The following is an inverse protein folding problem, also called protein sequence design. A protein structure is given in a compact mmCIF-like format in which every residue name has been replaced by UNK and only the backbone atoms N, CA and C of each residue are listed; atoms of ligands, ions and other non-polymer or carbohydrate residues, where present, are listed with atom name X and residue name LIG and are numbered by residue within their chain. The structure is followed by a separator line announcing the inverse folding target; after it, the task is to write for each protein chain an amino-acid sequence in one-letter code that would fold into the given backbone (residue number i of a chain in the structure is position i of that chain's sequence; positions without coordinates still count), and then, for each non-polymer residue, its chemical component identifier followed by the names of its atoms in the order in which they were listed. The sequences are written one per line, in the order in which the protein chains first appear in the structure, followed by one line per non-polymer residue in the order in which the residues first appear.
data_IF_560336437940
#
_entry.id   IF_560336437940
#
_cell.length_a   1.000
_cell.length_b   1.000
_cell.length_c   1.000
_cell.angle_alpha   90.00
_cell.angle_beta   90.00
_cell.angle_gamma   90.00
#
_symmetry.space_group_name_H-M   'P 1'
#
loop_
_entity.id
_entity.type
_entity.pdbx_description
1 polymer ?
#
# COMPACT_ATOMS: atom_id res chain seq x y z
N UNK A 1 -9.53 23.99 -7.40
CA UNK A 1 -9.40 23.06 -7.11
C UNK A 1 -8.43 22.46 -5.92
N UNK A 2 -8.22 22.12 -4.99
CA UNK A 2 -7.77 21.87 -3.92
C UNK A 2 -6.72 20.30 -4.70
N UNK A 3 -6.15 20.46 -4.37
CA UNK A 3 -5.11 19.00 -4.97
C UNK A 3 -4.27 18.94 -3.70
N UNK A 4 -4.81 17.23 -3.57
CA UNK A 4 -4.16 16.46 -2.73
C UNK A 4 -2.78 16.69 -2.09
N UNK A 5 -2.16 16.66 -1.11
CA UNK A 5 -1.02 16.70 -0.84
C UNK A 5 -0.20 15.27 -1.24
N UNK A 6 0.85 15.46 -1.67
CA UNK A 6 1.43 13.75 -2.44
C UNK A 6 1.79 13.31 -0.99
N UNK A 7 2.23 14.21 -0.03
CA UNK A 7 2.48 13.09 1.48
C UNK A 7 1.57 12.83 2.25
N UNK A 8 0.43 13.65 1.97
CA UNK A 8 -0.96 12.87 2.58
C UNK A 8 -1.45 11.86 1.79
N UNK A 9 -1.32 11.94 0.49
CA UNK A 9 -1.82 10.47 0.08
C UNK A 9 -1.01 9.36 0.43
N UNK A 10 0.73 9.11 0.27
CA UNK A 10 1.51 8.47 0.42
C UNK A 10 0.98 7.87 1.78
N UNK A 11 0.46 8.82 2.81
CA UNK A 11 0.19 8.30 4.66
C UNK A 11 -0.99 7.22 4.26
N UNK A 12 -2.23 7.84 3.31
CA UNK A 12 -3.32 7.02 3.21
C UNK A 12 -3.18 5.67 2.51
N UNK A 13 -2.80 5.56 1.62
CA UNK A 13 -2.41 4.23 1.06
C UNK A 13 -1.29 3.39 1.89
N UNK A 14 -0.27 4.26 2.74
CA UNK A 14 0.62 3.59 3.97
C UNK A 14 -0.52 2.80 5.29
N UNK A 15 -1.55 3.73 5.10
CA UNK A 15 -2.95 2.79 5.68
C UNK A 15 -3.31 1.89 5.66
N UNK A 16 -3.70 1.82 4.27
CA UNK A 16 -4.53 0.49 3.55
C UNK A 16 -3.73 -0.47 3.49
N UNK A 17 -2.37 -0.27 2.87
CA UNK A 17 -1.13 -1.58 3.37
C UNK A 17 -1.58 -2.20 4.37
N UNK A 18 -1.51 -1.15 5.91
CA UNK A 18 -1.49 -1.85 7.10
C UNK A 18 -2.68 -2.77 7.53
N UNK A 19 -3.53 -2.02 7.02
CA UNK A 19 -5.06 -2.50 7.16
C UNK A 19 -5.36 -4.10 6.01
N UNK A 20 -4.81 -3.82 4.82
CA UNK A 20 -4.55 -5.11 4.09
C UNK A 20 -4.15 -5.99 4.56
N UNK A 21 -3.15 -5.98 5.26
CA UNK A 21 -1.63 -6.75 6.09
C UNK A 21 -3.01 -7.63 7.20
N UNK A 22 -3.33 -6.57 7.95
CA UNK A 22 -4.64 -6.98 9.37
C UNK A 22 -5.26 -7.99 8.71
N UNK A 23 -6.20 -7.93 6.95
CA UNK A 23 -6.97 -8.82 7.01
C UNK A 23 -6.74 -9.26 6.60
N UNK A 24 -5.52 -9.62 5.89
CA UNK A 24 -4.70 -10.92 5.18
C UNK A 24 -4.28 -12.16 6.04
N UNK A 25 -4.41 -11.64 7.54
CA UNK A 25 -3.73 -12.03 8.81
C UNK A 25 -1.93 -12.60 8.52
N UNK A 26 -1.50 -11.33 7.63
CA UNK A 26 -0.11 -11.46 7.31
C UNK A 26 0.77 -10.43 8.04
N UNK A 27 1.51 -11.09 8.92
CA UNK A 27 2.51 -9.80 9.56
C UNK A 27 3.90 -9.15 8.38
N UNK A 28 4.84 -8.00 9.05
CA UNK A 28 5.73 -7.56 8.25
C UNK A 28 6.43 -8.80 7.63
N UNK A 29 7.08 -9.32 8.31
CA UNK A 29 7.78 -10.81 8.24
C UNK A 29 7.68 -11.38 6.76
N UNK A 30 6.16 -12.18 6.87
CA UNK A 30 5.86 -12.99 5.64
C UNK A 30 5.47 -12.57 4.48
N UNK A 31 4.78 -10.70 4.73
CA UNK A 31 4.51 -10.22 3.42
C UNK A 31 6.26 -10.38 2.75
N UNK A 32 7.14 -9.30 3.47
CA UNK A 32 8.64 -9.39 2.89
C UNK A 32 9.24 -10.97 2.58
N UNK A 33 8.75 -11.95 2.98
CA UNK A 33 9.19 -13.15 2.57
C UNK A 33 8.41 -13.40 1.05
N UNK A 34 7.04 -13.08 1.07
CA UNK A 34 6.32 -13.69 -0.55
C UNK A 34 6.70 -12.62 -1.32
N UNK A 35 7.13 -11.01 -1.07
CA UNK A 35 7.44 -10.42 -2.39
C UNK A 35 8.56 -9.89 -2.23
N UNK A 36 9.63 -10.68 -1.42
CA UNK A 36 10.86 -10.09 -2.08
C UNK A 36 11.71 -8.84 -1.55
N UNK A 37 10.43 -8.17 -0.62
CA UNK A 37 11.21 -6.79 -0.23
C UNK A 37 11.58 -6.65 1.33
N UNK A 38 12.25 -5.92 1.99
CA UNK A 38 12.78 -5.86 3.00
C UNK A 38 11.86 -5.42 4.11
N UNK A 39 11.35 -5.92 5.32
CA UNK A 39 10.56 -5.25 6.15
C UNK A 39 10.77 -3.84 6.30
N UNK A 40 11.60 -2.78 6.62
CA UNK A 40 12.09 -1.77 6.36
C UNK A 40 11.08 -1.24 4.78
N UNK A 41 11.59 -1.49 4.10
CA UNK A 41 11.13 -1.04 2.78
C UNK A 41 9.53 -0.57 3.17
N UNK A 42 8.46 -2.34 3.92
CA UNK A 42 7.38 -2.14 4.16
C UNK A 42 6.94 -1.29 4.93
N UNK A 43 7.52 -1.20 6.51
CA UNK A 43 7.65 0.04 7.30
C UNK A 43 7.84 1.15 6.24
N UNK A 44 8.52 1.59 5.80
CA UNK A 44 8.32 2.87 5.20
C UNK A 44 7.28 2.97 4.00
N UNK A 45 6.65 2.34 3.78
CA UNK A 45 5.97 2.03 2.58
C UNK A 45 4.47 2.29 3.68
N UNK A 46 3.71 1.83 4.70
CA UNK A 46 3.13 1.67 5.67
C UNK A 46 2.87 3.48 6.38
N UNK A 47 3.91 3.81 6.61
CA UNK A 47 4.46 5.00 7.29
C UNK A 47 4.33 6.19 6.35
N UNK A 48 3.81 6.05 5.20
CA UNK A 48 3.78 6.68 4.18
C UNK A 48 5.07 7.69 3.99
N UNK A 49 6.06 7.03 4.55
CA UNK A 49 7.89 7.82 3.48
C UNK A 49 8.31 7.47 2.23
N UNK A 50 8.17 6.46 1.82
CA UNK A 50 8.35 5.86 0.77
C UNK A 50 7.17 5.88 -0.56
N UNK A 51 7.80 6.15 -1.43
CA UNK A 51 6.72 6.12 -3.00
C UNK A 51 6.39 4.68 -3.32
N UNK A 52 5.12 4.17 -4.10
CA UNK A 52 4.85 2.74 -3.72
C UNK A 52 4.86 3.53 -5.70
N UNK A 53 6.00 2.46 -6.39
CA UNK A 53 5.78 2.63 -7.64
C UNK A 53 5.25 1.38 -8.02
N UNK A 54 4.70 1.04 -9.39
CA UNK A 54 3.90 0.33 -9.97
C UNK A 54 4.02 -1.19 -9.96
N UNK A 55 5.42 -1.66 -10.09
CA UNK A 55 5.89 -2.82 -9.66
C UNK A 55 5.92 -3.51 -8.54
N UNK A 56 5.74 -2.60 -7.43
CA UNK A 56 5.89 -2.69 -5.53
C UNK A 56 4.32 -2.65 -5.46
N UNK A 57 3.22 -2.40 -5.92
CA UNK A 57 2.37 -2.23 -6.14
C UNK A 57 1.61 -3.01 -6.21
N UNK A 58 2.22 -3.72 -7.34
CA UNK A 58 1.45 -5.44 -8.54
C UNK A 58 1.73 -6.27 -7.18
N UNK A 59 3.22 -6.32 -7.24
CA UNK A 59 3.37 -7.26 -5.72
C UNK A 59 2.78 -7.56 -4.83
N UNK A 60 2.42 -5.84 -4.23
CA UNK A 60 1.88 -6.01 -2.67
C UNK A 60 0.32 -6.77 -3.09
N UNK A 61 -0.01 -6.37 -4.11
CA UNK A 61 -1.43 -6.39 -4.05
C UNK A 61 -1.65 -7.77 -4.01
N UNK A 62 -1.09 -8.66 -5.06
CA UNK A 62 -1.64 -10.19 -5.38
C UNK A 62 -0.47 -10.66 -4.27
N UNK A 63 0.26 -10.04 -3.45
CA UNK A 63 0.66 -10.92 -2.15
C UNK A 63 -0.46 -11.00 -0.87
N UNK A 64 -1.57 -9.40 -1.09
CA UNK A 64 -2.55 -9.17 -0.28
C UNK A 64 -4.04 -9.42 -0.77
N UNK A 65 -3.94 -10.39 -1.54
CA UNK A 65 -5.32 -10.09 -2.50
C UNK A 65 -5.93 -9.15 -2.23
N UNK A 66 -5.41 -7.49 -3.07
CA UNK A 66 -6.27 -6.69 -2.62
C UNK A 66 -6.03 -5.96 -4.46
N UNK A 67 -7.51 -5.13 -4.58
CA UNK A 67 -7.19 -4.30 -5.94
C UNK A 67 -6.33 -3.29 -5.76
N UNK A 68 -5.91 -3.13 -6.53
CA UNK A 68 -4.83 -1.74 -6.82
C UNK A 68 -5.58 -0.19 -6.41
N UNK A 69 -6.63 -0.33 -6.88
CA UNK A 69 -7.44 0.65 -7.22
C UNK A 69 -7.67 1.04 -5.34
N UNK A 70 -8.04 0.08 -4.94
CA UNK A 70 -8.17 0.27 -3.24
C UNK A 70 -7.09 0.68 -2.78
N UNK A 71 -6.09 -0.29 -3.24
CA UNK A 71 -4.43 0.27 -2.18
C UNK A 71 -4.70 1.52 -2.69
N UNK A 72 -4.23 1.69 -3.97
CA UNK A 72 -4.44 3.63 -4.00
C UNK A 72 -5.03 4.82 -3.96
N UNK A 73 -6.08 4.15 -2.88
CA UNK A 73 -6.82 4.98 -2.65
C UNK A 73 -7.48 6.06 -4.14
N UNK A 74 -7.88 5.74 -4.66
CA UNK A 74 -8.47 5.83 -6.24
C UNK A 74 -9.73 5.63 -6.05
N UNK A 75 -10.63 6.47 -6.04
CA UNK A 75 -11.72 6.53 -5.35
C UNK A 75 -12.67 6.82 -7.06
N UNK A 76 -13.21 6.06 -7.73
CA UNK A 76 -14.26 7.01 -8.60
C UNK A 76 -15.44 7.27 -8.25
N UNK A 77 -15.23 8.44 -8.69
CA UNK A 77 -16.69 8.97 -8.21
C UNK A 77 -17.99 8.85 -9.70
N UNK A 78 -18.82 8.05 -9.50
CA UNK A 78 -19.36 8.05 -10.39
C UNK A 78 -20.73 9.33 -10.67
N UNK A 79 -21.08 10.13 -11.72
CA UNK A 79 -21.82 11.04 -11.31
C UNK A 79 -22.96 10.85 -11.75
#
# INVERSE_FOLDING_TARGET
MPHENYAAKQQRIGERLTRAMAKAHMNRSELAELTGYSVEQIVSWERGRARLYPIELIKLCHALDVMPEWLLCWERRLH
#
